data_IF_964684242365
#
_entry.id   IF_964684242365
#
_cell.length_a   1.000
_cell.length_b   1.000
_cell.length_c   1.000
_cell.angle_alpha   90.00
_cell.angle_beta   90.00
_cell.angle_gamma   90.00
#
_symmetry.space_group_name_H-M   'P 1'
#
loop_
_entity.id
_entity.type
_entity.pdbx_description
1 polymer ?
2 non-polymer ?
3 non-polymer ?
4 water ?
#
# COMPACT_ATOMS: atom_id res chain seq x y z
N UNK A 39 0.16 -23.66 2.71
CA UNK A 39 0.28 -22.68 1.60
C UNK A 39 0.48 -21.30 2.18
N UNK A 40 0.43 -20.31 1.30
CA UNK A 40 0.59 -18.92 1.70
C UNK A 40 -0.59 -18.53 2.58
N UNK A 41 -1.80 -18.78 2.06
CA UNK A 41 -3.01 -18.45 2.79
C UNK A 41 -3.00 -18.89 4.26
N UNK A 42 -2.35 -19.99 4.58
CA UNK A 42 -2.33 -20.43 5.96
C UNK A 42 -1.29 -19.64 6.73
N UNK A 43 -0.13 -19.44 6.13
CA UNK A 43 0.96 -18.70 6.77
C UNK A 43 0.46 -17.35 7.23
N UNK A 44 -0.18 -16.66 6.29
CA UNK A 44 -0.75 -15.34 6.46
C UNK A 44 -1.59 -15.28 7.72
N UNK A 45 -2.71 -16.00 7.74
CA UNK A 45 -3.57 -15.98 8.92
C UNK A 45 -2.82 -16.24 10.20
N UNK A 46 -2.06 -17.31 10.24
CA UNK A 46 -1.31 -17.60 11.44
C UNK A 46 -0.39 -16.50 11.95
N UNK A 47 0.21 -15.70 11.06
CA UNK A 47 1.11 -14.66 11.53
C UNK A 47 0.33 -13.45 12.04
N UNK A 48 -0.80 -13.18 11.42
CA UNK A 48 -1.62 -12.04 11.82
C UNK A 48 -1.97 -12.24 13.28
N UNK A 49 -2.38 -13.45 13.63
CA UNK A 49 -2.76 -13.79 14.99
C UNK A 49 -1.58 -13.88 15.96
N UNK A 50 -0.46 -14.43 15.50
CA UNK A 50 0.69 -14.58 16.38
C UNK A 50 1.41 -13.31 16.74
N UNK A 51 1.57 -12.42 15.77
CA UNK A 51 2.24 -11.16 16.06
C UNK A 51 1.19 -10.13 16.48
N UNK A 52 -0.01 -10.61 16.75
CA UNK A 52 -1.13 -9.77 17.17
C UNK A 52 -1.31 -8.54 16.29
N UNK A 53 -1.56 -8.75 15.01
CA UNK A 53 -1.76 -7.64 14.14
C UNK A 53 -3.23 -7.24 14.10
N UNK A 54 -4.12 -8.19 13.85
CA UNK A 54 -5.55 -7.88 13.85
C UNK A 54 -6.28 -9.05 14.47
N UNK A 55 -7.39 -8.81 15.13
CA UNK A 55 -8.14 -9.91 15.73
C UNK A 55 -9.44 -10.08 14.93
N UNK A 56 -9.57 -11.25 14.29
CA UNK A 56 -10.72 -11.53 13.42
C UNK A 56 -12.02 -11.93 14.10
N UNK A 57 -11.95 -12.27 15.38
CA UNK A 57 -13.11 -12.72 16.11
C UNK A 57 -14.21 -11.68 16.37
N UNK A 58 -14.47 -10.77 15.44
CA UNK A 58 -15.50 -9.77 15.67
C UNK A 58 -16.86 -10.33 15.27
N UNK A 59 -17.92 -10.03 16.05
CA UNK A 59 -19.30 -10.47 15.84
C UNK A 59 -19.95 -10.17 14.48
N UNK A 60 -19.15 -9.80 13.50
CA UNK A 60 -19.65 -9.53 12.15
C UNK A 60 -18.54 -9.90 11.18
N UNK A 61 -18.90 -10.54 10.09
CA UNK A 61 -17.92 -10.97 9.11
C UNK A 61 -17.46 -9.81 8.24
N UNK A 62 -16.16 -9.56 8.22
CA UNK A 62 -15.64 -8.49 7.37
C UNK A 62 -15.32 -7.20 8.09
N UNK A 63 -15.43 -7.21 9.41
CA UNK A 63 -15.14 -6.03 10.21
C UNK A 63 -14.08 -6.57 11.15
N UNK A 64 -12.87 -6.05 11.08
CA UNK A 64 -11.82 -6.56 11.95
C UNK A 64 -11.21 -5.50 12.87
N UNK A 65 -10.63 -5.93 13.97
CA UNK A 65 -10.06 -5.03 14.97
C UNK A 65 -8.55 -4.88 14.98
N UNK A 66 -8.07 -3.65 14.84
CA UNK A 66 -6.63 -3.44 14.90
C UNK A 66 -6.16 -3.53 16.34
N UNK A 67 -5.20 -4.42 16.62
CA UNK A 67 -4.66 -4.56 17.97
C UNK A 67 -3.45 -3.65 18.07
N UNK A 68 -2.94 -3.46 19.29
CA UNK A 68 -1.79 -2.59 19.52
C UNK A 68 -0.67 -2.67 18.52
N UNK A 69 -0.12 -3.87 18.30
CA UNK A 69 0.99 -4.04 17.38
C UNK A 69 0.58 -3.67 15.97
N UNK A 70 -0.51 -4.25 15.49
CA UNK A 70 -0.95 -3.92 14.16
C UNK A 70 -1.06 -2.42 13.97
N UNK A 71 -1.79 -1.77 14.87
CA UNK A 71 -1.99 -0.33 14.81
C UNK A 71 -0.67 0.40 14.63
N UNK A 72 0.33 0.01 15.41
CA UNK A 72 1.62 0.66 15.35
C UNK A 72 2.23 0.64 13.96
N UNK A 73 2.23 -0.52 13.31
CA UNK A 73 2.76 -0.67 11.96
C UNK A 73 2.03 0.28 11.00
N UNK A 74 0.71 0.30 11.13
CA UNK A 74 -0.16 1.17 10.31
C UNK A 74 0.17 2.65 10.55
N UNK A 75 0.44 2.98 11.80
CA UNK A 75 0.76 4.34 12.17
C UNK A 75 2.03 4.81 11.47
N UNK A 76 3.05 3.95 11.43
CA UNK A 76 4.31 4.31 10.80
C UNK A 76 4.23 4.27 9.28
N UNK A 77 3.36 3.42 8.75
CA UNK A 77 3.17 3.31 7.32
C UNK A 77 2.60 4.63 6.83
N UNK A 78 1.64 5.16 7.58
CA UNK A 78 1.03 6.43 7.22
C UNK A 78 1.97 7.64 7.35
N UNK A 79 2.91 7.58 8.28
CA UNK A 79 3.86 8.68 8.47
C UNK A 79 4.67 8.89 7.20
N UNK A 80 5.05 7.80 6.58
CA UNK A 80 5.83 7.85 5.37
C UNK A 80 4.98 8.45 4.28
N UNK A 81 3.79 7.90 4.12
CA UNK A 81 2.88 8.36 3.09
C UNK A 81 2.62 9.84 3.19
N UNK A 82 2.21 10.28 4.37
CA UNK A 82 1.89 11.69 4.59
C UNK A 82 3.06 12.63 4.40
N UNK A 83 4.26 12.20 4.74
CA UNK A 83 5.40 13.09 4.61
C UNK A 83 5.70 13.43 3.15
N UNK A 84 5.17 12.65 2.23
CA UNK A 84 5.40 12.90 0.82
C UNK A 84 4.26 13.76 0.32
N UNK A 85 3.04 13.31 0.54
CA UNK A 85 1.88 14.07 0.10
C UNK A 85 1.92 15.52 0.57
N UNK A 86 2.22 15.70 1.86
CA UNK A 86 2.24 17.03 2.45
C UNK A 86 3.18 18.03 1.81
N UNK A 87 3.95 17.61 0.81
CA UNK A 87 4.86 18.55 0.17
C UNK A 87 4.07 19.56 -0.64
N UNK A 88 3.10 19.09 -1.41
CA UNK A 88 2.31 19.99 -2.24
C UNK A 88 0.81 19.76 -2.16
N UNK A 89 0.35 18.96 -1.20
CA UNK A 89 -1.09 18.68 -1.05
C UNK A 89 -1.58 19.26 0.27
N UNK A 90 -2.90 19.38 0.42
CA UNK A 90 -3.50 19.90 1.65
C UNK A 90 -4.53 18.92 2.19
N UNK A 91 -4.32 18.44 3.41
CA UNK A 91 -5.22 17.47 4.00
C UNK A 91 -6.49 18.10 4.55
N UNK A 92 -7.61 17.38 4.39
CA UNK A 92 -8.89 17.86 4.85
C UNK A 92 -9.69 16.70 5.45
N UNK A 93 -11.00 16.88 5.59
CA UNK A 93 -11.82 15.84 6.16
C UNK A 93 -13.32 16.09 6.05
N UNK A 94 -13.98 15.40 5.11
CA UNK A 94 -15.41 15.56 4.90
C UNK A 94 -16.14 14.56 5.78
N UNK A 95 -17.47 14.61 5.79
CA UNK A 95 -18.28 13.69 6.61
C UNK A 95 -18.38 12.26 6.05
N UNK A 96 -19.10 11.43 6.80
CA UNK A 96 -19.31 10.03 6.47
C UNK A 96 -20.55 9.71 5.67
N UNK A 97 -21.65 10.44 5.90
CA UNK A 97 -22.92 10.18 5.20
C UNK A 97 -23.21 11.00 3.95
N UNK A 98 -23.77 10.33 2.93
CA UNK A 98 -24.12 10.94 1.66
C UNK A 98 -25.58 10.73 1.23
N UNK A 99 -26.30 11.81 0.91
CA UNK A 99 -27.69 11.88 0.48
C UNK A 99 -28.07 11.03 -0.73
N UNK A 100 -29.26 10.43 -0.66
CA UNK A 100 -29.78 9.60 -1.75
C UNK A 100 -29.88 10.44 -3.02
N UNK A 101 -30.21 11.70 -2.83
CA UNK A 101 -30.38 12.65 -3.92
C UNK A 101 -29.05 12.95 -4.64
N UNK A 102 -28.10 13.55 -3.91
CA UNK A 102 -26.80 13.91 -4.45
C UNK A 102 -26.16 12.79 -5.27
N UNK A 103 -26.33 11.55 -4.84
CA UNK A 103 -25.78 10.40 -5.54
C UNK A 103 -26.42 10.26 -6.93
N UNK A 104 -27.62 9.69 -6.96
CA UNK A 104 -28.34 9.50 -8.21
C UNK A 104 -27.40 9.00 -9.31
N UNK A 116 -24.84 -2.04 -4.24
CA UNK A 116 -24.27 -2.62 -3.01
C UNK A 116 -23.75 -1.54 -2.05
N UNK A 117 -24.63 -0.64 -1.63
CA UNK A 117 -24.26 0.43 -0.71
C UNK A 117 -25.12 0.43 0.54
N UNK A 118 -24.52 0.23 1.71
CA UNK A 118 -25.28 0.22 2.96
C UNK A 118 -26.14 1.47 3.10
N UNK A 119 -27.39 1.31 3.51
CA UNK A 119 -28.28 2.45 3.67
C UNK A 119 -28.76 2.71 5.10
N UNK A 120 -28.81 3.99 5.46
CA UNK A 120 -29.28 4.44 6.78
C UNK A 120 -30.69 4.94 6.52
N UNK A 121 -31.68 4.30 7.14
CA UNK A 121 -33.06 4.68 6.93
C UNK A 121 -33.77 5.37 8.09
N UNK A 122 -33.69 4.80 9.28
CA UNK A 122 -34.36 5.37 10.42
C UNK A 122 -33.46 6.14 11.40
N UNK A 123 -34.07 7.02 12.18
CA UNK A 123 -33.35 7.81 13.16
C UNK A 123 -33.93 7.40 14.50
N UNK A 124 -34.05 6.10 14.69
CA UNK A 124 -34.61 5.56 15.90
C UNK A 124 -35.77 4.75 15.36
N UNK A 125 -36.99 5.22 15.60
CA UNK A 125 -38.15 4.52 15.11
C UNK A 125 -38.80 5.36 14.03
N UNK A 126 -38.26 6.55 13.86
CA UNK A 126 -38.73 7.51 12.89
C UNK A 126 -38.00 7.31 11.56
N UNK A 127 -38.77 7.03 10.52
CA UNK A 127 -38.23 6.87 9.18
C UNK A 127 -37.89 8.27 8.67
N UNK A 128 -36.67 8.45 8.18
CA UNK A 128 -36.24 9.76 7.70
C UNK A 128 -36.80 10.07 6.31
N UNK A 129 -36.59 11.30 5.84
CA UNK A 129 -37.12 11.70 4.53
C UNK A 129 -36.13 11.88 3.39
N UNK A 130 -35.01 11.19 3.45
CA UNK A 130 -33.99 11.26 2.42
C UNK A 130 -32.95 10.36 3.01
N UNK A 131 -32.80 9.17 2.43
CA UNK A 131 -31.86 8.19 2.96
C UNK A 131 -30.41 8.63 2.94
N UNK A 132 -29.65 8.10 3.90
CA UNK A 132 -28.24 8.41 4.03
C UNK A 132 -27.40 7.17 3.76
N UNK A 133 -26.37 7.32 2.92
CA UNK A 133 -25.52 6.19 2.56
C UNK A 133 -24.11 6.30 3.10
N UNK A 134 -23.56 5.18 3.57
CA UNK A 134 -22.19 5.17 4.07
C UNK A 134 -21.32 5.30 2.84
N UNK A 135 -20.47 6.31 2.85
CA UNK A 135 -19.65 6.63 1.71
C UNK A 135 -18.93 5.57 0.89
N UNK A 136 -19.37 5.39 -0.37
CA UNK A 136 -18.84 4.45 -1.36
C UNK A 136 -17.49 5.04 -1.75
N UNK A 137 -17.56 6.26 -2.25
CA UNK A 137 -16.42 7.09 -2.65
C UNK A 137 -16.93 8.54 -2.56
N UNK A 138 -16.07 9.43 -2.07
CA UNK A 138 -16.36 10.85 -1.85
C UNK A 138 -16.93 11.67 -3.01
N UNK A 139 -16.70 11.18 -4.22
CA UNK A 139 -17.16 11.81 -5.46
C UNK A 139 -18.40 12.66 -5.29
N UNK A 140 -19.49 11.99 -4.94
CA UNK A 140 -20.75 12.66 -4.83
C UNK A 140 -20.93 13.88 -3.92
N UNK A 141 -20.08 14.10 -2.92
CA UNK A 141 -20.23 15.28 -2.08
C UNK A 141 -18.99 16.12 -1.77
N UNK A 142 -17.84 15.75 -2.29
CA UNK A 142 -16.65 16.61 -2.08
C UNK A 142 -16.73 17.64 -3.21
N UNK A 143 -17.29 17.17 -4.32
CA UNK A 143 -17.45 17.94 -5.53
C UNK A 143 -18.44 19.10 -5.41
N UNK A 144 -19.71 18.82 -5.08
CA UNK A 144 -20.63 19.96 -5.00
C UNK A 144 -20.01 21.10 -4.19
N UNK A 145 -19.30 20.75 -3.13
CA UNK A 145 -18.65 21.72 -2.28
C UNK A 145 -17.50 22.40 -3.02
N UNK A 146 -16.78 21.64 -3.85
CA UNK A 146 -15.68 22.19 -4.60
C UNK A 146 -16.16 23.29 -5.50
N UNK A 147 -17.44 23.18 -5.86
CA UNK A 147 -18.07 24.17 -6.71
C UNK A 147 -18.03 25.54 -6.03
N UNK A 148 -18.31 25.54 -4.72
CA UNK A 148 -18.32 26.77 -3.96
C UNK A 148 -16.93 27.32 -3.67
N UNK A 149 -15.93 26.45 -3.61
CA UNK A 149 -14.59 26.93 -3.31
C UNK A 149 -13.87 27.50 -4.52
N UNK A 150 -14.33 27.18 -5.73
CA UNK A 150 -13.67 27.66 -6.96
C UNK A 150 -14.39 28.79 -7.71
N UNK A 151 -13.72 29.93 -7.86
CA UNK A 151 -14.34 31.03 -8.58
C UNK A 151 -13.33 32.03 -9.13
N UNK A 152 -12.26 31.58 -9.78
CA UNK A 152 -11.23 32.47 -10.31
C UNK A 152 -10.02 31.65 -10.64
N UNK A 153 -9.45 31.89 -11.80
CA UNK A 153 -8.28 31.14 -12.24
C UNK A 153 -7.10 31.46 -11.30
N UNK A 154 -7.33 32.36 -10.36
CA UNK A 154 -6.28 32.74 -9.42
C UNK A 154 -6.23 31.70 -8.32
N UNK A 155 -7.36 31.02 -8.15
CA UNK A 155 -7.54 29.98 -7.15
C UNK A 155 -6.82 28.66 -7.52
N UNK A 156 -7.02 28.22 -8.75
CA UNK A 156 -6.41 26.98 -9.23
C UNK A 156 -4.90 27.14 -9.39
N UNK A 157 -4.15 26.05 -9.23
CA UNK A 157 -4.57 24.67 -8.98
C UNK A 157 -4.82 24.37 -7.50
N UNK A 158 -5.51 23.26 -7.24
CA UNK A 158 -5.78 22.83 -5.88
C UNK A 158 -5.52 21.35 -5.70
N UNK A 159 -4.92 20.98 -4.59
CA UNK A 159 -4.59 19.57 -4.33
C UNK A 159 -4.93 19.14 -2.89
N UNK A 160 -6.01 18.39 -2.74
CA UNK A 160 -6.49 17.91 -1.44
C UNK A 160 -6.38 16.40 -1.27
N UNK A 161 -6.67 15.92 -0.05
CA UNK A 161 -6.67 14.49 0.27
C UNK A 161 -7.14 14.23 1.68
N UNK A 162 -7.70 13.05 1.92
CA UNK A 162 -8.15 12.66 3.26
C UNK A 162 -7.91 11.18 3.49
N UNK A 163 -7.74 10.77 4.74
CA UNK A 163 -7.53 9.37 5.10
C UNK A 163 -8.76 8.97 5.90
N UNK A 164 -9.67 8.27 5.25
CA UNK A 164 -10.93 7.91 5.86
C UNK A 164 -11.24 6.43 5.79
N UNK A 165 -12.43 6.07 6.24
CA UNK A 165 -12.86 4.68 6.18
C UNK A 165 -14.01 4.61 5.19
N UNK A 166 -14.12 3.49 4.46
CA UNK A 166 -15.15 3.31 3.45
C UNK A 166 -15.92 2.01 3.62
N UNK A 167 -17.07 1.89 2.97
CA UNK A 167 -17.88 0.69 3.08
C UNK A 167 -18.35 0.08 1.77
N UNK A 168 -18.46 -1.25 1.75
CA UNK A 168 -18.92 -2.03 0.60
C UNK A 168 -19.67 -3.27 1.07
N UNK A 169 -20.94 -3.42 0.70
CA UNK A 169 -21.73 -4.58 1.10
C UNK A 169 -21.56 -5.75 0.14
N UNK A 170 -20.90 -6.82 0.61
CA UNK A 170 -20.68 -8.00 -0.22
C UNK A 170 -20.92 -9.31 0.50
N UNK A 171 -20.78 -10.41 -0.25
CA UNK A 171 -20.98 -11.76 0.28
C UNK A 171 -20.02 -12.75 -0.38
N UNK A 172 -19.86 -13.90 0.26
CA UNK A 172 -19.01 -14.99 -0.25
C UNK A 172 -17.53 -14.69 -0.51
N UNK A 173 -17.00 -13.62 0.09
CA UNK A 173 -15.61 -13.24 -0.11
C UNK A 173 -15.04 -12.45 1.05
N UNK A 174 -14.50 -13.11 2.06
CA UNK A 174 -13.94 -12.39 3.19
C UNK A 174 -12.46 -12.66 3.41
N UNK A 175 -11.60 -11.86 2.79
CA UNK A 175 -10.17 -12.04 2.96
C UNK A 175 -9.53 -10.85 3.67
N UNK A 176 -8.95 -11.08 4.87
CA UNK A 176 -8.28 -10.11 5.73
C UNK A 176 -7.38 -9.09 5.05
N UNK A 177 -7.63 -7.83 5.35
CA UNK A 177 -6.86 -6.70 4.80
C UNK A 177 -6.86 -6.57 3.29
N UNK A 178 -7.43 -7.56 2.59
CA UNK A 178 -7.46 -7.51 1.13
C UNK A 178 -8.84 -7.27 0.56
N UNK A 179 -9.86 -7.73 1.27
CA UNK A 179 -11.25 -7.54 0.85
C UNK A 179 -12.16 -7.68 2.05
N UNK A 180 -12.71 -6.54 2.50
CA UNK A 180 -13.59 -6.50 3.66
C UNK A 180 -14.83 -5.63 3.44
N UNK A 181 -15.56 -5.39 4.53
CA UNK A 181 -16.76 -4.57 4.46
C UNK A 181 -16.40 -3.15 4.88
N UNK A 182 -15.53 -3.03 5.88
CA UNK A 182 -15.05 -1.74 6.35
C UNK A 182 -13.55 -1.63 6.12
N UNK A 183 -13.17 -0.74 5.19
CA UNK A 183 -11.78 -0.50 4.85
C UNK A 183 -11.32 0.63 5.77
N UNK A 184 -10.68 0.28 6.87
CA UNK A 184 -10.25 1.28 7.84
C UNK A 184 -9.27 2.36 7.36
N UNK A 185 -8.31 2.02 6.50
CA UNK A 185 -7.36 3.02 6.06
C UNK A 185 -7.36 3.25 4.56
N UNK A 186 -8.05 4.29 4.11
CA UNK A 186 -8.13 4.53 2.68
C UNK A 186 -7.84 5.97 2.30
N UNK A 187 -6.68 6.22 1.72
CA UNK A 187 -6.26 7.56 1.34
C UNK A 187 -6.71 7.92 -0.06
N UNK A 188 -7.39 9.05 -0.21
CA UNK A 188 -7.85 9.45 -1.53
C UNK A 188 -7.55 10.91 -1.81
N UNK A 189 -6.93 11.17 -2.95
CA UNK A 189 -6.57 12.52 -3.31
C UNK A 189 -7.29 13.06 -4.55
N UNK A 190 -7.72 14.32 -4.51
CA UNK A 190 -8.41 14.93 -5.63
C UNK A 190 -7.69 16.21 -6.04
N UNK A 191 -7.65 16.52 -7.32
CA UNK A 191 -6.96 17.71 -7.80
C UNK A 191 -7.76 18.49 -8.84
N UNK A 192 -7.71 19.81 -8.77
CA UNK A 192 -8.45 20.65 -9.71
C UNK A 192 -7.49 21.48 -10.55
N UNK A 193 -7.73 21.54 -11.86
CA UNK A 193 -6.83 22.29 -12.75
C UNK A 193 -7.46 23.26 -13.75
N UNK A 194 -6.62 24.13 -14.31
CA UNK A 194 -7.06 25.14 -15.26
C UNK A 194 -7.07 24.66 -16.70
N UNK A 195 -5.98 24.03 -17.11
CA UNK A 195 -5.85 23.51 -18.47
C UNK A 195 -5.93 21.99 -18.52
N UNK A 196 -6.40 21.46 -19.64
CA UNK A 196 -6.51 20.02 -19.83
C UNK A 196 -5.14 19.38 -19.89
N UNK A 197 -4.12 20.18 -20.18
CA UNK A 197 -2.76 19.66 -20.25
C UNK A 197 -2.24 19.38 -18.84
N UNK A 198 -2.26 20.41 -18.00
CA UNK A 198 -1.78 20.30 -16.63
C UNK A 198 -2.44 19.16 -15.86
N UNK A 199 -3.64 18.78 -16.30
CA UNK A 199 -4.31 17.68 -15.67
C UNK A 199 -3.38 16.51 -15.88
N UNK A 200 -3.06 16.23 -17.14
CA UNK A 200 -2.18 15.12 -17.46
C UNK A 200 -0.80 15.20 -16.82
N UNK A 201 -0.32 16.40 -16.56
CA UNK A 201 0.97 16.54 -15.94
C UNK A 201 0.84 16.01 -14.51
N UNK A 202 -0.31 16.25 -13.91
CA UNK A 202 -0.58 15.81 -12.55
C UNK A 202 -0.55 14.30 -12.53
N UNK A 203 -1.25 13.68 -13.47
CA UNK A 203 -1.27 12.24 -13.54
C UNK A 203 0.15 11.71 -13.49
N UNK A 204 1.09 12.41 -14.10
CA UNK A 204 2.48 11.96 -14.09
C UNK A 204 3.09 12.11 -12.72
N UNK A 205 2.92 13.29 -12.15
CA UNK A 205 3.46 13.53 -10.82
C UNK A 205 2.90 12.49 -9.88
N UNK A 206 1.58 12.33 -9.92
CA UNK A 206 0.91 11.37 -9.07
C UNK A 206 1.67 10.07 -9.08
N UNK A 207 1.95 9.58 -10.29
CA UNK A 207 2.65 8.31 -10.44
C UNK A 207 4.03 8.30 -9.82
N UNK A 208 4.80 9.35 -10.05
CA UNK A 208 6.14 9.39 -9.49
C UNK A 208 6.07 9.38 -7.96
N UNK A 209 4.93 9.76 -7.42
CA UNK A 209 4.70 9.78 -5.98
C UNK A 209 4.50 8.37 -5.40
N UNK A 210 3.63 7.58 -6.04
CA UNK A 210 3.39 6.21 -5.59
C UNK A 210 4.63 5.35 -5.76
N UNK A 211 5.48 5.73 -6.70
CA UNK A 211 6.71 5.01 -6.88
C UNK A 211 7.52 5.21 -5.61
N UNK A 212 7.80 6.47 -5.27
CA UNK A 212 8.59 6.75 -4.07
C UNK A 212 8.03 6.07 -2.84
N UNK A 213 6.71 6.15 -2.66
CA UNK A 213 6.10 5.53 -1.50
C UNK A 213 6.47 4.06 -1.50
N UNK A 214 6.06 3.36 -2.55
CA UNK A 214 6.32 1.94 -2.67
C UNK A 214 7.78 1.55 -2.52
N UNK A 215 8.68 2.32 -3.12
CA UNK A 215 10.10 2.03 -3.01
C UNK A 215 10.53 2.03 -1.54
N UNK A 216 9.87 2.86 -0.73
CA UNK A 216 10.19 2.95 0.68
C UNK A 216 9.72 1.75 1.44
N UNK A 217 8.67 1.11 0.94
CA UNK A 217 8.19 -0.08 1.62
C UNK A 217 8.92 -1.26 0.99
N UNK A 218 9.70 -0.96 -0.04
CA UNK A 218 10.45 -2.00 -0.73
C UNK A 218 9.52 -2.97 -1.43
N UNK A 219 8.53 -2.44 -2.12
CA UNK A 219 7.57 -3.27 -2.84
C UNK A 219 7.66 -3.08 -4.34
N UNK A 220 7.74 -4.18 -5.08
CA UNK A 220 7.84 -4.14 -6.54
C UNK A 220 6.46 -3.92 -7.16
N UNK A 221 6.42 -3.38 -8.38
CA UNK A 221 5.16 -3.12 -9.05
C UNK A 221 5.26 -3.14 -10.57
N UNK A 222 4.11 -3.29 -11.22
CA UNK A 222 4.03 -3.31 -12.68
C UNK A 222 2.99 -2.24 -13.00
N UNK A 223 3.43 -1.17 -13.67
CA UNK A 223 2.51 -0.08 -13.99
C UNK A 223 1.90 -0.21 -15.38
N UNK A 224 0.59 -0.36 -15.48
CA UNK A 224 -0.01 -0.47 -16.80
C UNK A 224 -1.14 0.50 -16.92
N UNK A 225 -2.02 0.24 -17.87
CA UNK A 225 -3.15 1.12 -18.10
C UNK A 225 -4.43 0.34 -18.35
N UNK A 226 -5.21 0.17 -17.29
CA UNK A 226 -6.47 -0.58 -17.34
C UNK A 226 -7.25 -0.39 -18.62
N UNK A 227 -7.95 -1.44 -19.07
CA UNK A 227 -8.78 -1.53 -20.27
C UNK A 227 -10.02 -0.69 -20.04
N UNK A 228 -10.57 -0.10 -21.12
CA UNK A 228 -11.78 0.73 -21.02
C UNK A 228 -13.01 0.10 -20.35
N UNK A 229 -13.02 -1.22 -20.15
CA UNK A 229 -14.18 -1.81 -19.50
C UNK A 229 -13.92 -1.96 -18.01
N UNK A 230 -12.71 -1.58 -17.59
CA UNK A 230 -12.32 -1.63 -16.19
C UNK A 230 -12.00 -0.25 -15.61
N UNK A 231 -11.70 0.72 -16.48
CA UNK A 231 -11.37 2.06 -16.01
C UNK A 231 -12.46 2.58 -15.07
N UNK A 232 -12.16 3.69 -14.42
CA UNK A 232 -13.08 4.33 -13.48
C UNK A 232 -14.20 5.01 -14.27
N UNK A 233 -15.45 4.70 -13.91
CA UNK A 233 -16.69 5.22 -14.51
C UNK A 233 -16.70 6.73 -14.76
N UNK A 234 -16.69 7.10 -16.03
CA UNK A 234 -16.70 8.51 -16.39
C UNK A 234 -15.33 9.05 -16.72
N UNK A 235 -14.27 8.40 -16.23
CA UNK A 235 -12.91 8.88 -16.47
C UNK A 235 -12.45 8.74 -17.91
N UNK A 236 -11.40 9.47 -18.27
CA UNK A 236 -10.85 9.37 -19.61
C UNK A 236 -10.05 8.10 -19.63
N UNK A 237 -9.23 7.91 -18.61
CA UNK A 237 -8.38 6.74 -18.54
C UNK A 237 -7.75 6.49 -17.17
N UNK A 238 -7.85 5.26 -16.68
CA UNK A 238 -7.28 4.90 -15.39
C UNK A 238 -5.96 4.14 -15.53
N UNK A 239 -5.01 4.45 -14.66
CA UNK A 239 -3.70 3.82 -14.65
C UNK A 239 -3.57 2.98 -13.40
N UNK A 240 -2.91 1.83 -13.49
CA UNK A 240 -2.79 0.96 -12.32
C UNK A 240 -1.44 0.40 -11.93
N UNK A 241 -1.29 0.19 -10.62
CA UNK A 241 -0.10 -0.36 -10.00
C UNK A 241 -0.51 -1.74 -9.48
N UNK A 242 0.19 -2.78 -9.91
CA UNK A 242 -0.10 -4.16 -9.49
C UNK A 242 1.16 -4.79 -8.93
N UNK A 243 1.01 -5.74 -8.01
CA UNK A 243 2.18 -6.43 -7.45
C UNK A 243 1.87 -7.94 -7.30
N UNK A 244 2.91 -8.77 -7.19
CA UNK A 244 2.69 -10.21 -7.13
C UNK A 244 2.69 -10.78 -5.73
N UNK A 245 1.69 -11.63 -5.45
CA UNK A 245 1.59 -12.24 -4.13
C UNK A 245 2.34 -13.54 -4.04
N UNK A 246 2.58 -14.05 -2.83
CA UNK A 246 3.31 -15.32 -2.78
C UNK A 246 2.50 -16.49 -3.35
N UNK A 247 1.18 -16.41 -3.28
CA UNK A 247 0.37 -17.49 -3.82
C UNK A 247 0.25 -17.34 -5.34
N UNK A 248 1.22 -16.67 -5.94
CA UNK A 248 1.21 -16.50 -7.39
C UNK A 248 0.04 -15.74 -8.00
N UNK A 249 -0.71 -14.99 -7.19
CA UNK A 249 -1.84 -14.19 -7.69
C UNK A 249 -1.47 -12.71 -7.68
N UNK A 250 -2.31 -11.89 -8.31
CA UNK A 250 -2.01 -10.46 -8.38
C UNK A 250 -2.93 -9.56 -7.56
N UNK A 251 -2.32 -8.57 -6.91
CA UNK A 251 -3.04 -7.62 -6.08
C UNK A 251 -2.96 -6.19 -6.63
N UNK A 252 -4.07 -5.47 -6.62
CA UNK A 252 -4.09 -4.08 -7.10
C UNK A 252 -3.70 -3.22 -5.90
N UNK A 253 -2.68 -2.38 -6.01
CA UNK A 253 -2.33 -1.59 -4.84
C UNK A 253 -2.29 -0.08 -5.04
N UNK A 254 -2.99 0.42 -6.05
CA UNK A 254 -2.99 1.85 -6.30
C UNK A 254 -3.43 2.22 -7.71
N UNK A 255 -4.31 3.22 -7.82
CA UNK A 255 -4.80 3.65 -9.12
C UNK A 255 -4.75 5.18 -9.26
N UNK A 256 -4.60 5.66 -10.49
CA UNK A 256 -4.58 7.09 -10.75
C UNK A 256 -5.56 7.30 -11.90
N UNK A 257 -6.54 8.16 -11.70
CA UNK A 257 -7.55 8.40 -12.72
C UNK A 257 -7.52 9.82 -13.26
N UNK A 258 -7.77 9.94 -14.56
CA UNK A 258 -7.79 11.23 -15.20
C UNK A 258 -9.20 11.47 -15.69
N UNK A 259 -10.01 12.08 -14.84
CA UNK A 259 -11.39 12.41 -15.19
C UNK A 259 -11.23 13.50 -16.22
N UNK A 260 -12.32 14.15 -16.60
CA UNK A 260 -12.16 15.19 -17.60
C UNK A 260 -12.75 16.49 -17.15
N UNK A 261 -13.85 16.84 -17.79
CA UNK A 261 -14.60 18.04 -17.46
C UNK A 261 -15.93 17.38 -17.15
N UNK A 262 -15.93 16.06 -17.33
CA UNK A 262 -17.10 15.23 -17.13
C UNK A 262 -17.80 15.46 -15.81
N UNK A 263 -17.06 15.44 -14.71
CA UNK A 263 -17.67 15.65 -13.42
C UNK A 263 -17.87 17.15 -13.19
N UNK A 264 -16.90 17.93 -13.64
CA UNK A 264 -16.98 19.38 -13.51
C UNK A 264 -18.34 19.81 -14.02
N UNK A 265 -18.74 19.26 -15.16
CA UNK A 265 -20.02 19.58 -15.79
C UNK A 265 -21.19 19.08 -14.97
N UNK A 266 -21.13 17.83 -14.54
CA UNK A 266 -22.23 17.28 -13.78
C UNK A 266 -22.52 18.05 -12.50
N UNK A 267 -21.49 18.59 -11.88
CA UNK A 267 -21.68 19.31 -10.62
C UNK A 267 -21.48 20.81 -10.73
N UNK A 268 -21.22 21.28 -11.95
CA UNK A 268 -21.04 22.69 -12.19
C UNK A 268 -19.82 23.26 -11.49
N UNK A 269 -18.65 23.11 -12.10
CA UNK A 269 -17.45 23.64 -11.50
C UNK A 269 -16.76 24.49 -12.53
N UNK A 270 -17.19 25.75 -12.57
CA UNK A 270 -16.64 26.74 -13.49
C UNK A 270 -15.75 27.67 -12.68
N UNK A 271 -14.86 28.34 -13.41
CA UNK A 271 -13.93 29.31 -12.86
C UNK A 271 -13.81 30.34 -13.98
N UNK A 272 -13.84 31.62 -13.61
CA UNK A 272 -13.76 32.76 -14.53
C UNK A 272 -12.27 32.96 -14.85
N UNK A 273 -12.02 33.28 -16.12
CA UNK A 273 -10.68 33.40 -16.75
C UNK A 273 -10.09 34.80 -16.84
N UNK A 274 -8.77 34.90 -17.16
CA UNK A 274 -8.13 36.21 -17.31
C UNK A 274 -8.95 36.97 -18.35
N UNK A 275 -9.44 36.26 -19.36
CA UNK A 275 -10.22 36.84 -20.46
C UNK A 275 -11.69 37.05 -20.03
N UNK A 276 -11.95 36.87 -18.74
CA UNK A 276 -13.30 37.07 -18.21
C UNK A 276 -14.37 36.14 -18.71
N UNK A 277 -14.02 34.88 -18.96
CA UNK A 277 -15.00 33.89 -19.42
C UNK A 277 -15.15 32.81 -18.37
N UNK A 278 -15.97 31.81 -18.67
CA UNK A 278 -16.20 30.72 -17.75
C UNK A 278 -16.20 29.34 -18.38
N UNK A 279 -15.13 28.60 -18.10
CA UNK A 279 -14.98 27.23 -18.59
C UNK A 279 -14.90 26.27 -17.41
N UNK A 280 -15.19 25.00 -17.68
CA UNK A 280 -15.14 24.01 -16.63
C UNK A 280 -13.69 23.66 -16.33
N UNK A 281 -13.46 22.97 -15.22
CA UNK A 281 -12.12 22.59 -14.79
C UNK A 281 -11.73 21.18 -15.18
N UNK A 282 -10.43 20.93 -15.19
CA UNK A 282 -9.92 19.60 -15.51
C UNK A 282 -9.48 19.00 -14.18
N UNK A 283 -9.96 17.79 -13.86
CA UNK A 283 -9.60 17.17 -12.60
C UNK A 283 -9.19 15.70 -12.60
N UNK A 284 -8.43 15.32 -11.59
CA UNK A 284 -7.92 13.96 -11.45
C UNK A 284 -7.98 13.47 -10.01
N UNK A 285 -8.17 12.17 -9.81
CA UNK A 285 -8.18 11.62 -8.47
C UNK A 285 -7.35 10.34 -8.38
N UNK A 286 -7.01 9.90 -7.18
CA UNK A 286 -6.20 8.71 -7.01
C UNK A 286 -6.09 8.27 -5.57
N UNK A 287 -5.95 6.97 -5.34
CA UNK A 287 -5.86 6.49 -3.97
C UNK A 287 -5.32 5.07 -3.83
N UNK A 288 -5.04 4.70 -2.60
CA UNK A 288 -4.51 3.40 -2.24
C UNK A 288 -5.09 3.00 -0.88
N UNK A 289 -5.14 1.71 -0.56
CA UNK A 289 -5.75 1.31 0.72
C UNK A 289 -4.88 0.52 1.70
N UNK A 290 -5.50 -0.38 2.46
CA UNK A 290 -4.83 -1.21 3.46
C UNK A 290 -4.05 -2.33 2.81
N UNK A 291 -4.42 -2.63 1.57
CA UNK A 291 -3.75 -3.67 0.84
C UNK A 291 -2.27 -3.37 0.92
N UNK A 292 -1.92 -2.11 0.88
CA UNK A 292 -0.51 -1.78 0.97
C UNK A 292 0.07 -2.47 2.19
N UNK A 293 -0.61 -2.39 3.33
CA UNK A 293 -0.09 -3.03 4.52
C UNK A 293 -0.09 -4.52 4.34
N UNK A 294 -1.13 -5.04 3.70
CA UNK A 294 -1.23 -6.46 3.46
C UNK A 294 0.03 -6.95 2.74
N UNK A 295 0.34 -6.34 1.60
CA UNK A 295 1.50 -6.75 0.83
C UNK A 295 2.81 -6.66 1.58
N UNK A 296 3.08 -5.56 2.26
CA UNK A 296 4.33 -5.45 2.99
C UNK A 296 4.54 -6.63 3.92
N UNK A 297 3.47 -7.21 4.43
CA UNK A 297 3.63 -8.34 5.33
C UNK A 297 4.00 -9.57 4.53
N UNK A 298 3.20 -9.83 3.52
CA UNK A 298 3.40 -11.00 2.67
C UNK A 298 4.68 -11.00 1.86
N UNK A 299 4.94 -9.93 1.12
CA UNK A 299 6.12 -9.88 0.26
C UNK A 299 7.43 -10.13 0.95
N UNK A 300 7.65 -9.50 2.09
CA UNK A 300 8.89 -9.74 2.82
C UNK A 300 8.62 -10.83 3.85
N UNK A 301 7.83 -11.83 3.45
CA UNK A 301 7.48 -12.96 4.31
C UNK A 301 8.68 -13.57 4.98
N UNK A 302 8.62 -14.84 5.33
CA UNK A 302 9.76 -15.49 6.00
C UNK A 302 9.26 -16.64 6.86
N UNK A 303 10.16 -17.56 7.17
CA UNK A 303 9.80 -18.71 7.98
C UNK A 303 9.77 -18.38 9.46
N UNK A 304 10.63 -17.45 9.86
CA UNK A 304 10.68 -17.05 11.24
C UNK A 304 9.46 -16.16 11.54
N UNK A 305 8.96 -15.47 10.52
CA UNK A 305 7.80 -14.62 10.72
C UNK A 305 7.85 -13.29 10.00
N UNK A 306 7.46 -12.23 10.70
CA UNK A 306 7.44 -10.91 10.12
C UNK A 306 8.82 -10.31 9.96
N UNK A 307 9.09 -9.79 8.76
CA UNK A 307 10.35 -9.13 8.47
C UNK A 307 9.90 -7.80 7.86
N UNK A 308 10.37 -6.68 8.41
CA UNK A 308 9.89 -5.40 7.93
C UNK A 308 10.91 -4.32 7.64
N UNK A 309 10.54 -3.36 6.79
CA UNK A 309 11.44 -2.26 6.44
C UNK A 309 11.69 -1.54 7.75
N UNK A 310 12.87 -0.95 7.91
CA UNK A 310 13.17 -0.23 9.17
C UNK A 310 12.24 0.91 9.52
N UNK A 311 11.76 1.66 8.54
CA UNK A 311 10.87 2.75 8.90
C UNK A 311 9.41 2.35 9.04
N UNK A 312 9.13 1.05 9.10
CA UNK A 312 7.77 0.58 9.23
C UNK A 312 7.58 -0.30 10.44
N UNK A 313 8.66 -0.92 10.89
CA UNK A 313 8.58 -1.79 12.06
C UNK A 313 8.18 -1.00 13.29
N UNK A 314 7.70 -1.70 14.32
CA UNK A 314 7.27 -1.06 15.55
C UNK A 314 8.45 -0.41 16.22
N UNK A 315 9.51 -1.18 16.39
CA UNK A 315 10.76 -0.70 16.99
C UNK A 315 11.86 -0.99 15.99
N UNK A 316 12.76 -0.04 15.79
CA UNK A 316 13.87 -0.23 14.85
C UNK A 316 14.96 -1.09 15.49
N UNK A 317 15.22 -0.84 16.77
CA UNK A 317 16.24 -1.56 17.50
C UNK A 317 15.73 -2.09 18.83
N UNK A 318 16.21 -3.25 19.25
CA UNK A 318 15.80 -3.79 20.54
C UNK A 318 17.05 -4.25 21.27
N UNK A 319 17.25 -3.75 22.48
CA UNK A 319 18.44 -4.07 23.27
C UNK A 319 18.19 -5.13 24.31
N UNK A 320 18.83 -6.28 24.15
CA UNK A 320 18.68 -7.39 25.08
C UNK A 320 19.94 -7.54 25.93
N UNK A 321 19.79 -7.61 27.26
CA UNK A 321 20.96 -7.76 28.12
C UNK A 321 21.13 -9.21 28.56
N UNK A 322 22.36 -9.69 28.58
CA UNK A 322 22.68 -11.06 28.98
C UNK A 322 23.27 -11.06 30.37
N UNK A 323 22.59 -11.69 31.32
CA UNK A 323 23.10 -11.72 32.69
C UNK A 323 22.83 -13.03 33.38
N UNK A 324 23.71 -13.38 34.31
CA UNK A 324 23.59 -14.63 35.05
C UNK A 324 23.93 -14.50 36.53
N UNK A 325 23.72 -13.31 37.10
CA UNK A 325 24.02 -13.04 38.50
C UNK A 325 25.45 -12.51 38.72
N UNK A 326 26.23 -12.42 37.65
CA UNK A 326 27.59 -11.94 37.78
C UNK A 326 27.81 -10.60 37.08
N UNK A 327 27.95 -9.54 37.89
CA UNK A 327 28.15 -8.19 37.40
C UNK A 327 26.84 -7.59 36.86
N UNK A 328 25.72 -8.21 37.25
CA UNK A 328 24.39 -7.77 36.82
C UNK A 328 24.22 -6.26 36.86
N UNK A 329 24.60 -5.65 37.98
CA UNK A 329 24.47 -4.20 38.15
C UNK A 329 25.22 -3.38 37.11
N UNK A 330 26.37 -3.88 36.64
CA UNK A 330 27.16 -3.16 35.65
C UNK A 330 26.66 -3.32 34.21
N UNK A 331 26.00 -4.44 33.91
CA UNK A 331 25.48 -4.70 32.57
C UNK A 331 24.29 -3.78 32.31
N UNK A 332 23.36 -3.75 33.25
CA UNK A 332 22.17 -2.91 33.13
C UNK A 332 22.56 -1.43 32.98
N UNK A 333 23.18 -0.87 34.00
CA UNK A 333 23.60 0.53 33.98
C UNK A 333 24.29 0.89 32.66
N UNK A 334 24.64 -0.13 31.89
CA UNK A 334 25.30 0.08 30.61
C UNK A 334 24.28 0.00 29.47
N UNK A 335 23.26 -0.83 29.64
CA UNK A 335 22.22 -0.98 28.61
C UNK A 335 21.40 0.30 28.54
N UNK A 336 21.23 0.95 29.69
CA UNK A 336 20.47 2.19 29.74
C UNK A 336 21.19 3.28 28.98
N UNK A 337 22.45 3.53 29.33
CA UNK A 337 23.25 4.55 28.66
C UNK A 337 23.22 4.36 27.15
N UNK A 338 22.61 3.26 26.71
CA UNK A 338 22.52 2.98 25.30
C UNK A 338 21.13 3.36 24.80
N UNK A 339 20.09 3.02 25.55
CA UNK A 339 18.73 3.36 25.14
C UNK A 339 18.57 4.87 25.09
N UNK A 340 18.81 5.53 26.22
CA UNK A 340 18.67 6.98 26.30
C UNK A 340 19.57 7.73 25.31
N UNK A 341 20.63 7.07 24.86
CA UNK A 341 21.55 7.70 23.91
C UNK A 341 20.98 7.56 22.50
N UNK A 342 20.21 6.50 22.29
CA UNK A 342 19.60 6.25 21.00
C UNK A 342 18.33 7.09 20.87
N UNK A 343 17.50 7.09 21.92
CA UNK A 343 16.27 7.87 21.89
C UNK A 343 16.58 9.31 21.55
N UNK A 344 17.57 9.86 22.26
CA UNK A 344 17.98 11.25 22.04
C UNK A 344 18.86 11.34 20.79
N UNK A 345 18.50 10.57 19.77
CA UNK A 345 19.24 10.57 18.52
C UNK A 345 18.24 10.25 17.43
N UNK A 346 16.99 10.06 17.84
CA UNK A 346 15.92 9.77 16.90
C UNK A 346 15.84 8.30 16.53
N UNK A 347 15.75 7.44 17.53
CA UNK A 347 15.68 6.01 17.29
C UNK A 347 14.50 5.39 18.00
N UNK A 348 13.66 4.67 17.25
CA UNK A 348 12.54 4.02 17.91
C UNK A 348 13.20 2.83 18.59
N UNK A 349 13.58 3.01 19.84
CA UNK A 349 14.25 1.95 20.57
C UNK A 349 13.44 1.34 21.70
N UNK A 350 13.82 0.14 22.10
CA UNK A 350 13.16 -0.57 23.17
C UNK A 350 14.20 -1.37 23.93
N UNK A 351 13.98 -1.54 25.24
CA UNK A 351 14.92 -2.30 26.08
C UNK A 351 14.12 -3.40 26.77
N UNK A 352 14.44 -4.65 26.49
CA UNK A 352 13.70 -5.73 27.12
C UNK A 352 14.21 -6.04 28.51
N UNK A 353 13.66 -5.33 29.50
CA UNK A 353 14.00 -5.45 30.91
C UNK A 353 13.63 -6.83 31.45
N UNK A 354 12.43 -7.27 31.12
CA UNK A 354 11.87 -8.54 31.55
C UNK A 354 12.83 -9.59 32.10
N UNK A 355 12.27 -10.53 32.85
CA UNK A 355 13.04 -11.61 33.45
C UNK A 355 12.61 -12.93 32.81
N UNK A 356 13.23 -13.27 31.68
CA UNK A 356 12.92 -14.52 30.99
C UNK A 356 14.15 -15.03 30.24
N UNK A 357 14.05 -16.28 29.79
CA UNK A 357 15.14 -16.91 29.05
C UNK A 357 15.48 -16.12 27.80
N UNK A 358 16.61 -15.41 27.82
CA UNK A 358 17.04 -14.61 26.68
C UNK A 358 16.77 -15.26 25.31
N UNK A 359 16.87 -16.57 25.23
CA UNK A 359 16.64 -17.22 23.96
C UNK A 359 15.25 -16.95 23.45
N UNK A 360 14.31 -16.78 24.38
CA UNK A 360 12.93 -16.52 24.02
C UNK A 360 12.80 -15.11 23.50
N UNK A 361 13.46 -14.16 24.17
CA UNK A 361 13.42 -12.78 23.73
C UNK A 361 13.81 -12.76 22.26
N UNK A 362 14.81 -13.55 21.91
CA UNK A 362 15.27 -13.64 20.55
C UNK A 362 14.12 -14.01 19.64
N UNK A 363 13.33 -15.00 20.06
CA UNK A 363 12.20 -15.45 19.26
C UNK A 363 11.15 -14.39 19.03
N UNK A 364 10.62 -13.83 20.13
CA UNK A 364 9.58 -12.81 20.05
C UNK A 364 9.89 -11.62 19.17
N UNK A 365 10.89 -10.83 19.52
CA UNK A 365 11.23 -9.66 18.71
C UNK A 365 11.56 -10.01 17.27
N UNK A 366 11.93 -11.26 17.04
CA UNK A 366 12.31 -11.70 15.71
C UNK A 366 11.09 -12.10 14.87
N UNK A 367 10.09 -12.69 15.52
CA UNK A 367 8.90 -13.09 14.79
C UNK A 367 8.10 -11.84 14.50
N UNK A 368 8.22 -10.86 15.40
CA UNK A 368 7.50 -9.61 15.28
C UNK A 368 8.02 -8.69 14.18
N UNK A 369 9.31 -8.77 13.86
CA UNK A 369 9.79 -7.95 12.77
C UNK A 369 10.84 -6.92 13.07
N UNK A 370 11.34 -6.87 14.30
CA UNK A 370 12.37 -5.88 14.60
C UNK A 370 13.61 -6.14 13.73
N UNK A 371 14.11 -5.12 13.03
CA UNK A 371 15.28 -5.20 12.16
C UNK A 371 16.59 -5.56 12.83
N UNK A 372 16.99 -4.75 13.81
CA UNK A 372 18.25 -4.95 14.50
C UNK A 372 18.14 -5.21 16.01
N UNK A 373 18.83 -6.25 16.46
CA UNK A 373 18.86 -6.64 17.86
C UNK A 373 20.25 -6.39 18.43
N UNK A 374 20.34 -5.73 19.57
CA UNK A 374 21.65 -5.48 20.14
C UNK A 374 21.80 -6.19 21.45
N UNK A 375 22.78 -7.08 21.51
CA UNK A 375 23.07 -7.89 22.69
C UNK A 375 24.28 -7.37 23.47
N UNK A 376 24.17 -7.42 24.79
CA UNK A 376 25.25 -6.98 25.68
C UNK A 376 25.54 -8.01 26.78
N UNK A 377 26.82 -8.38 26.87
CA UNK A 377 27.26 -9.34 27.87
C UNK A 377 28.51 -8.88 28.61
N UNK A 378 28.90 -9.56 29.71
CA UNK A 378 30.08 -9.19 30.49
C UNK A 378 31.32 -9.08 29.64
N UNK A 379 31.61 -10.15 28.90
CA UNK A 379 32.77 -10.20 28.04
C UNK A 379 32.87 -8.95 27.18
N UNK A 380 31.87 -8.73 26.34
CA UNK A 380 31.82 -7.59 25.44
C UNK A 380 31.82 -6.26 26.19
N UNK A 381 31.25 -6.26 27.39
CA UNK A 381 31.18 -5.05 28.21
C UNK A 381 32.55 -4.40 28.37
N UNK A 382 33.47 -5.15 28.96
CA UNK A 382 34.82 -4.68 29.19
C UNK A 382 35.45 -4.03 27.95
N UNK A 383 35.66 -4.84 26.92
CA UNK A 383 36.24 -4.35 25.67
C UNK A 383 35.63 -3.01 25.27
N UNK A 384 34.32 -2.87 25.47
CA UNK A 384 33.63 -1.65 25.12
C UNK A 384 32.99 -1.79 23.75
N UNK A 385 32.19 -2.85 23.59
CA UNK A 385 31.52 -3.13 22.33
C UNK A 385 30.41 -4.14 22.55
N UNK A 386 29.68 -4.48 21.49
CA UNK A 386 28.59 -5.44 21.59
C UNK A 386 28.35 -6.20 20.29
N UNK A 387 27.34 -7.08 20.30
CA UNK A 387 26.97 -7.89 19.14
C UNK A 387 25.68 -7.35 18.53
N UNK A 388 25.61 -7.31 17.20
CA UNK A 388 24.43 -6.81 16.51
C UNK A 388 23.92 -7.83 15.52
N UNK A 389 22.71 -8.34 15.74
CA UNK A 389 22.13 -9.34 14.86
C UNK A 389 21.11 -8.76 13.87
N UNK A 390 21.25 -9.10 12.58
CA UNK A 390 20.31 -8.63 11.55
C UNK A 390 19.04 -9.47 11.52
N UNK A 391 18.14 -9.15 10.61
CA UNK A 391 16.90 -9.92 10.51
C UNK A 391 16.68 -10.48 9.11
N UNK A 392 17.10 -9.73 8.09
CA UNK A 392 16.92 -10.18 6.72
C UNK A 392 17.87 -11.34 6.41
N UNK A 393 19.04 -11.32 7.04
CA UNK A 393 20.07 -12.33 6.87
C UNK A 393 20.19 -13.26 8.06
N UNK A 394 20.95 -12.83 9.06
CA UNK A 394 21.17 -13.62 10.25
C UNK A 394 22.51 -13.26 10.82
N UNK A 395 23.31 -12.61 9.98
CA UNK A 395 24.65 -12.17 10.29
C UNK A 395 24.75 -11.32 11.57
N UNK A 396 25.60 -11.76 12.49
CA UNK A 396 25.79 -11.03 13.75
C UNK A 396 27.20 -10.49 13.80
N UNK A 397 27.38 -9.20 13.55
CA UNK A 397 28.72 -8.63 13.62
C UNK A 397 29.07 -8.18 15.04
N UNK A 398 30.21 -7.52 15.19
CA UNK A 398 30.67 -7.06 16.49
C UNK A 398 31.25 -5.67 16.37
N UNK A 399 30.51 -4.67 16.84
CA UNK A 399 30.97 -3.28 16.73
C UNK A 399 31.25 -2.64 18.09
N UNK A 400 32.03 -1.57 18.05
CA UNK A 400 32.43 -0.81 19.24
C UNK A 400 31.39 0.20 19.69
N UNK A 401 31.02 0.13 20.97
CA UNK A 401 30.03 1.01 21.55
C UNK A 401 30.27 2.51 21.35
N UNK A 402 31.42 2.87 20.78
CA UNK A 402 31.71 4.29 20.58
C UNK A 402 30.90 4.85 19.41
N UNK A 403 31.28 4.49 18.20
CA UNK A 403 30.57 4.97 17.03
C UNK A 403 29.48 4.02 16.59
N UNK A 404 28.68 3.54 17.54
CA UNK A 404 27.59 2.60 17.27
C UNK A 404 26.38 3.27 16.62
N UNK A 405 26.19 4.54 16.91
CA UNK A 405 25.08 5.29 16.35
C UNK A 405 25.11 5.22 14.83
N UNK A 406 26.29 5.43 14.24
CA UNK A 406 26.43 5.40 12.78
C UNK A 406 26.40 4.00 12.17
N UNK A 407 26.93 3.02 12.88
CA UNK A 407 26.94 1.65 12.39
C UNK A 407 25.51 1.17 12.21
N UNK A 408 24.65 1.56 13.14
CA UNK A 408 23.25 1.16 13.07
C UNK A 408 22.53 1.81 11.90
N UNK A 409 22.76 3.11 11.69
CA UNK A 409 22.12 3.80 10.58
C UNK A 409 22.46 3.16 9.25
N UNK A 410 23.73 2.81 9.07
CA UNK A 410 24.18 2.18 7.83
C UNK A 410 23.48 0.84 7.65
N UNK A 411 23.53 0.01 8.69
CA UNK A 411 22.90 -1.31 8.65
C UNK A 411 21.43 -1.21 8.25
N UNK A 412 20.77 -0.16 8.70
CA UNK A 412 19.37 0.01 8.34
C UNK A 412 19.25 0.24 6.86
N UNK A 413 20.03 1.18 6.33
CA UNK A 413 19.99 1.47 4.90
C UNK A 413 20.15 0.17 4.14
N UNK A 414 21.15 -0.61 4.53
CA UNK A 414 21.46 -1.88 3.88
C UNK A 414 20.24 -2.78 3.82
N UNK A 415 19.71 -3.13 4.98
CA UNK A 415 18.56 -4.01 5.07
C UNK A 415 17.42 -3.69 4.07
N UNK A 416 17.13 -2.42 3.88
CA UNK A 416 16.06 -2.05 2.95
C UNK A 416 16.47 -2.42 1.54
N UNK A 417 17.56 -1.81 1.09
CA UNK A 417 18.09 -2.06 -0.25
C UNK A 417 18.09 -3.54 -0.53
N UNK A 418 18.59 -4.31 0.43
CA UNK A 418 18.66 -5.74 0.27
C UNK A 418 17.25 -6.31 0.06
N UNK A 419 16.34 -6.02 0.99
CA UNK A 419 14.98 -6.51 0.91
C UNK A 419 14.30 -6.09 -0.37
N UNK A 420 14.61 -4.89 -0.83
CA UNK A 420 13.99 -4.39 -2.03
C UNK A 420 14.41 -5.20 -3.25
N UNK A 421 15.72 -5.35 -3.42
CA UNK A 421 16.26 -6.12 -4.53
C UNK A 421 15.61 -7.48 -4.60
N UNK A 422 15.90 -8.32 -3.61
CA UNK A 422 15.35 -9.65 -3.53
C UNK A 422 13.93 -9.62 -4.06
N UNK A 423 13.17 -8.64 -3.59
CA UNK A 423 11.77 -8.48 -3.96
C UNK A 423 11.49 -8.42 -5.46
N UNK A 424 12.27 -7.61 -6.17
CA UNK A 424 12.09 -7.48 -7.61
C UNK A 424 12.56 -8.71 -8.35
N UNK A 425 13.62 -9.33 -7.86
CA UNK A 425 14.12 -10.53 -8.51
C UNK A 425 12.99 -11.55 -8.54
N UNK A 426 12.39 -11.81 -7.37
CA UNK A 426 11.31 -12.77 -7.30
C UNK A 426 10.10 -12.42 -8.15
N UNK A 427 9.90 -11.15 -8.45
CA UNK A 427 8.75 -10.84 -9.27
C UNK A 427 9.07 -10.96 -10.75
N UNK A 428 10.07 -10.22 -11.19
CA UNK A 428 10.48 -10.23 -12.59
C UNK A 428 10.54 -11.64 -13.19
N UNK A 429 10.98 -12.60 -12.38
CA UNK A 429 11.09 -13.97 -12.84
C UNK A 429 9.76 -14.70 -13.05
N UNK A 430 8.64 -14.05 -12.75
CA UNK A 430 7.35 -14.72 -12.94
C UNK A 430 6.58 -14.11 -14.07
N UNK A 431 7.27 -13.31 -14.86
CA UNK A 431 6.67 -12.66 -16.01
C UNK A 431 7.15 -13.36 -17.27
N UNK A 432 6.32 -14.28 -17.76
CA UNK A 432 6.63 -15.08 -18.94
C UNK A 432 5.83 -14.64 -20.17
N UNK A 433 6.42 -14.81 -21.35
CA UNK A 433 5.79 -14.44 -22.62
C UNK A 433 5.03 -15.59 -23.27
N UNK A 434 4.05 -15.27 -24.10
CA UNK A 434 3.28 -16.28 -24.79
C UNK A 434 2.87 -15.74 -26.15
N UNK A 435 2.78 -16.65 -27.12
CA UNK A 435 2.41 -16.26 -28.48
C UNK A 435 1.15 -16.94 -28.99
N UNK A 436 0.70 -17.98 -28.30
CA UNK A 436 -0.51 -18.69 -28.68
C UNK A 436 -1.40 -18.84 -27.45
N UNK A 437 -2.68 -18.52 -27.60
CA UNK A 437 -3.61 -18.59 -26.48
C UNK A 437 -3.47 -19.87 -25.68
N UNK A 438 -3.16 -20.96 -26.36
CA UNK A 438 -3.02 -22.25 -25.71
C UNK A 438 -1.74 -22.32 -24.90
N UNK A 439 -0.78 -21.46 -25.24
CA UNK A 439 0.49 -21.43 -24.53
C UNK A 439 0.28 -20.69 -23.21
N UNK A 440 -0.69 -19.77 -23.23
CA UNK A 440 -1.02 -19.01 -22.05
C UNK A 440 -1.59 -19.97 -21.03
N UNK A 441 -2.80 -20.45 -21.31
CA UNK A 441 -3.47 -21.39 -20.42
C UNK A 441 -2.49 -22.36 -19.77
N UNK A 442 -1.64 -22.96 -20.58
CA UNK A 442 -0.67 -23.92 -20.07
C UNK A 442 0.11 -23.28 -18.93
N UNK A 443 0.74 -22.13 -19.20
CA UNK A 443 1.55 -21.45 -18.20
C UNK A 443 0.77 -20.92 -17.00
N UNK A 444 -0.38 -20.31 -17.26
CA UNK A 444 -1.19 -19.76 -16.18
C UNK A 444 -1.53 -20.86 -15.18
N UNK A 445 -2.07 -21.95 -15.71
CA UNK A 445 -2.49 -23.10 -14.93
C UNK A 445 -1.34 -23.84 -14.26
N UNK A 446 -0.14 -23.72 -14.80
CA UNK A 446 1.01 -24.43 -14.24
C UNK A 446 1.99 -23.62 -13.42
N UNK A 447 2.34 -22.43 -13.88
CA UNK A 447 3.29 -21.59 -13.16
C UNK A 447 2.72 -20.26 -12.63
N UNK A 448 1.40 -20.18 -12.51
CA UNK A 448 0.71 -18.98 -12.04
C UNK A 448 1.44 -17.71 -12.56
N UNK A 449 1.74 -16.74 -11.71
CA UNK A 449 2.45 -15.56 -12.17
C UNK A 449 1.77 -14.62 -13.16
N UNK A 450 2.59 -13.81 -13.84
CA UNK A 450 2.15 -12.83 -14.83
C UNK A 450 2.52 -13.32 -16.24
N UNK A 451 1.66 -13.04 -17.22
CA UNK A 451 1.91 -13.46 -18.60
C UNK A 451 1.93 -12.34 -19.61
N UNK A 452 3.07 -12.17 -20.26
CA UNK A 452 3.25 -11.11 -21.24
C UNK A 452 2.81 -11.53 -22.64
N UNK A 453 2.30 -10.59 -23.44
CA UNK A 453 1.85 -10.90 -24.79
C UNK A 453 1.53 -9.64 -25.60
N UNK A 454 1.31 -9.78 -26.92
CA UNK A 454 0.98 -8.62 -27.76
C UNK A 454 -0.53 -8.61 -28.01
N UNK A 455 -1.14 -7.43 -28.11
CA UNK A 455 -2.59 -7.41 -28.27
C UNK A 455 -3.09 -6.32 -29.20
N UNK A 456 -4.09 -6.66 -30.01
CA UNK A 456 -4.63 -5.69 -30.97
C UNK A 456 -5.22 -4.51 -30.26
N UNK A 457 -5.95 -4.75 -29.18
CA UNK A 457 -6.54 -3.66 -28.44
C UNK A 457 -8.04 -3.47 -28.61
N UNK A 458 -8.66 -4.16 -29.54
CA UNK A 458 -10.11 -4.02 -29.70
C UNK A 458 -10.76 -4.68 -28.49
N UNK A 459 -11.99 -4.27 -28.16
CA UNK A 459 -12.65 -4.83 -27.00
C UNK A 459 -12.94 -6.29 -27.15
N UNK A 460 -13.84 -6.61 -28.07
CA UNK A 460 -14.20 -7.99 -28.29
C UNK A 460 -13.00 -8.88 -28.17
N UNK A 461 -12.01 -8.70 -29.05
CA UNK A 461 -10.85 -9.55 -28.99
C UNK A 461 -10.38 -9.72 -27.56
N UNK A 462 -10.24 -8.60 -26.85
CA UNK A 462 -9.77 -8.63 -25.46
C UNK A 462 -10.64 -9.42 -24.50
N UNK A 463 -11.94 -9.19 -24.55
CA UNK A 463 -12.85 -9.89 -23.68
C UNK A 463 -12.89 -11.37 -23.97
N UNK A 464 -12.66 -11.76 -25.21
CA UNK A 464 -12.70 -13.18 -25.53
C UNK A 464 -11.46 -13.86 -25.00
N UNK A 465 -10.38 -13.10 -24.85
CA UNK A 465 -9.18 -13.70 -24.31
C UNK A 465 -9.55 -14.11 -22.91
N UNK A 466 -10.18 -13.18 -22.17
CA UNK A 466 -10.56 -13.42 -20.78
C UNK A 466 -11.44 -14.66 -20.58
N UNK A 467 -12.52 -14.75 -21.34
CA UNK A 467 -13.47 -15.86 -21.24
C UNK A 467 -12.91 -17.24 -21.57
N UNK A 468 -11.95 -17.29 -22.48
CA UNK A 468 -11.33 -18.55 -22.89
C UNK A 468 -10.24 -19.01 -21.92
N UNK A 469 -9.43 -18.06 -21.46
CA UNK A 469 -8.35 -18.38 -20.54
C UNK A 469 -8.75 -18.23 -19.07
N UNK A 470 -9.89 -17.60 -18.83
CA UNK A 470 -10.37 -17.38 -17.46
C UNK A 470 -9.32 -16.59 -16.71
N UNK A 471 -9.12 -15.37 -17.16
CA UNK A 471 -8.14 -14.49 -16.59
C UNK A 471 -8.61 -13.07 -16.78
N UNK A 472 -7.91 -12.10 -16.20
CA UNK A 472 -8.26 -10.71 -16.36
C UNK A 472 -7.06 -10.00 -16.98
N UNK A 473 -7.33 -9.04 -17.88
CA UNK A 473 -6.28 -8.29 -18.53
C UNK A 473 -5.90 -7.06 -17.72
N UNK A 474 -4.69 -7.06 -17.16
CA UNK A 474 -4.25 -5.94 -16.34
C UNK A 474 -4.28 -4.63 -17.10
N UNK A 475 -3.52 -4.50 -18.19
CA UNK A 475 -3.53 -3.24 -18.94
C UNK A 475 -2.45 -3.16 -20.00
N UNK A 476 -2.55 -2.19 -20.91
CA UNK A 476 -1.58 -2.02 -21.99
C UNK A 476 -0.33 -1.25 -21.60
N UNK A 477 0.60 -1.16 -22.54
CA UNK A 477 1.87 -0.46 -22.30
C UNK A 477 2.47 -0.19 -23.68
N UNK A 478 2.01 0.88 -24.33
CA UNK A 478 2.47 1.27 -25.67
C UNK A 478 3.92 0.98 -25.98
N UNK A 479 4.13 0.09 -26.94
CA UNK A 479 5.46 -0.32 -27.37
C UNK A 479 5.37 -0.92 -28.77
N UNK A 480 6.51 -1.12 -29.41
CA UNK A 480 6.59 -1.67 -30.75
C UNK A 480 5.51 -2.66 -31.15
N UNK A 481 5.25 -2.75 -32.45
CA UNK A 481 4.22 -3.64 -32.97
C UNK A 481 4.49 -5.15 -32.94
N UNK A 482 3.59 -5.87 -33.60
CA UNK A 482 3.63 -7.32 -33.68
C UNK A 482 2.25 -7.80 -34.12
N UNK A 483 1.89 -9.03 -33.76
CA UNK A 483 0.59 -9.56 -34.11
C UNK A 483 -0.13 -10.10 -32.87
N UNK A 484 -1.41 -9.77 -32.75
CA UNK A 484 -2.19 -10.20 -31.60
C UNK A 484 -2.18 -11.69 -31.35
N UNK A 485 -1.92 -12.06 -30.09
CA UNK A 485 -1.88 -13.45 -29.68
C UNK A 485 -3.18 -14.18 -29.96
N UNK A 486 -4.23 -13.44 -30.27
CA UNK A 486 -5.52 -14.06 -30.51
C UNK A 486 -6.06 -13.89 -31.89
N UNK A 487 -6.39 -12.66 -32.28
CA UNK A 487 -6.98 -12.43 -33.58
C UNK A 487 -6.00 -12.28 -34.73
N UNK A 488 -4.71 -12.34 -34.43
CA UNK A 488 -3.71 -12.24 -35.49
C UNK A 488 -3.42 -10.87 -36.07
N UNK A 489 -4.41 -9.99 -36.15
CA UNK A 489 -4.20 -8.64 -36.71
C UNK A 489 -3.00 -7.90 -36.12
N UNK A 490 -2.83 -6.63 -36.49
CA UNK A 490 -1.71 -5.85 -35.98
C UNK A 490 -1.88 -5.53 -34.50
N UNK A 491 -0.84 -5.82 -33.72
CA UNK A 491 -0.87 -5.55 -32.28
C UNK A 491 0.08 -4.42 -31.93
N UNK A 492 -0.48 -3.25 -31.60
CA UNK A 492 0.31 -2.07 -31.24
C UNK A 492 0.59 -1.92 -29.74
N UNK A 493 0.19 -2.90 -28.93
CA UNK A 493 0.41 -2.78 -27.49
C UNK A 493 0.95 -4.02 -26.79
N UNK A 494 1.74 -3.79 -25.74
CA UNK A 494 2.27 -4.89 -24.91
C UNK A 494 1.25 -5.01 -23.77
N UNK A 495 0.71 -6.21 -23.53
CA UNK A 495 -0.30 -6.37 -22.48
C UNK A 495 0.05 -7.46 -21.47
N UNK A 496 -0.70 -7.54 -20.37
CA UNK A 496 -0.46 -8.54 -19.33
C UNK A 496 -1.73 -9.24 -18.80
N UNK A 497 -1.55 -10.46 -18.31
CA UNK A 497 -2.63 -11.30 -17.78
C UNK A 497 -2.20 -11.99 -16.50
N UNK A 498 -3.19 -12.37 -15.71
CA UNK A 498 -2.92 -13.09 -14.47
C UNK A 498 -4.21 -13.41 -13.75
N UNK A 499 -4.08 -14.21 -12.69
CA UNK A 499 -5.21 -14.59 -11.85
C UNK A 499 -5.13 -13.57 -10.70
N UNK A 500 -6.23 -12.89 -10.42
CA UNK A 500 -6.22 -11.85 -9.38
C UNK A 500 -7.12 -11.98 -8.16
N UNK A 501 -6.76 -11.20 -7.14
CA UNK A 501 -7.48 -11.12 -5.89
C UNK A 501 -8.71 -10.20 -6.02
X LIG B 1 -6.53 -9.06 -31.13
X LIG C 1 -12.77 -8.03 -15.68
#
# INVERSE_FOLDING_TARGET
MGSSHHHHHHSSGLVPRGSHMQKPIKKDPNRYHGEKMTEFSEWFHNILEEAEIIDQRYPVKGMHVWMPHGFMIRKNTLKILRRILDRDHEEVLFPLLVPEDELAKEAIHVKGFEDEVYWVTHGGLSKLQRKLALRPTSETVMYPMFALWVRSHTDLPMRFYQVVNTFRYETKHTRPLIRVREITTFKEAHTIHATASEAEEQVERAVEIYKEFFNSLGIPYLITRRPPWDKFPGSEYTVAFDTLMPDGKTLQIGTVHNLGQTFARTFEIKFETPEGDHEYVHQTCYGLSDRVIASVIAIHGDESGLCLPPDVAAHQVVIVPIIFKKAAEEVMEACRELRSRLEAAGFRVHLDDRDIRAGRKYYEWEMRGVPLRVEIGPRDLEKGAAVISRRDTGEKVTADLQGIEETLRELMKDILENLRTRAWERMESEIREAETLEEASRIVDEKRGIISFMWCGEEECGMDVEEKVRVDILGIQEEGSGTCINCGREAPYRAYLARTY
ZN ZN
MG MG
#
